data_IF_210823031046
#
_entry.id   IF_210823031046
#
_cell.length_a   1.000
_cell.length_b   1.000
_cell.length_c   1.000
_cell.angle_alpha   90.00
_cell.angle_beta   90.00
_cell.angle_gamma   90.00
#
_symmetry.space_group_name_H-M   'P 1'
#
loop_
_entity.id
_entity.type
_entity.pdbx_description
1 polymer ?
#
# COMPACT_ATOMS: atom_id res chain seq x y z
N UNK A 1 15.37 15.03 17.03
CA UNK A 1 15.98 14.37 16.61
C UNK A 1 14.85 12.62 16.46
N UNK A 2 13.70 12.88 15.77
CA UNK A 2 14.36 11.96 14.25
C UNK A 2 13.60 12.75 13.18
N UNK A 3 13.96 12.86 12.02
CA UNK A 3 13.58 13.42 10.56
C UNK A 3 12.10 13.57 10.90
N UNK A 4 11.35 14.47 10.71
CA UNK A 4 11.03 14.82 9.48
C UNK A 4 10.60 13.70 7.85
N UNK A 5 9.78 12.73 8.62
CA UNK A 5 9.36 12.55 7.21
C UNK A 5 8.56 13.05 5.99
N UNK A 6 9.45 13.76 5.65
CA UNK A 6 8.86 14.52 4.07
C UNK A 6 8.38 13.69 3.27
N UNK A 7 7.52 12.86 3.28
CA UNK A 7 6.87 13.12 2.09
C UNK A 7 6.31 13.45 1.34
N UNK A 8 7.28 14.42 0.78
CA UNK A 8 6.92 15.40 -0.13
C UNK A 8 6.36 14.66 -1.32
N UNK A 9 5.78 13.51 -1.45
CA UNK A 9 4.97 12.73 -2.85
C UNK A 9 3.62 13.51 -2.88
N UNK A 10 3.78 14.81 -3.58
CA UNK A 10 3.09 15.10 -4.36
C UNK A 10 1.63 15.29 -4.34
N UNK A 11 0.92 16.73 -3.16
CA UNK A 11 -0.26 17.08 -3.02
C UNK A 11 -0.79 17.87 -4.76
N UNK A 12 -1.19 16.47 -5.59
CA UNK A 12 -1.76 16.86 -7.19
C UNK A 12 -3.40 17.13 -6.95
N UNK A 13 -4.12 18.31 -7.29
CA UNK A 13 -5.36 18.18 -6.97
C UNK A 13 -6.46 17.45 -7.56
N UNK A 14 -6.39 16.08 -8.11
CA UNK A 14 -7.13 15.41 -8.74
C UNK A 14 -6.73 14.50 -6.92
N UNK A 15 -5.78 14.19 -6.16
CA UNK A 15 -5.77 13.74 -4.96
C UNK A 15 -6.64 14.20 -4.09
N UNK A 16 -7.01 15.48 -4.02
CA UNK A 16 -7.95 15.72 -2.87
C UNK A 16 -9.41 15.71 -2.93
N UNK A 17 -9.74 15.49 -4.35
CA UNK A 17 -11.00 15.00 -4.66
C UNK A 17 -11.10 13.96 -4.70
N UNK A 18 -10.17 12.44 -4.67
CA UNK A 18 -10.09 11.23 -4.10
C UNK A 18 -10.24 11.29 -3.29
N UNK A 19 -9.20 11.86 -2.20
CA UNK A 19 -9.74 12.03 -0.51
C UNK A 19 -11.32 12.49 -0.37
N UNK A 20 -11.48 13.82 -0.82
CA UNK A 20 -13.01 13.93 -0.18
C UNK A 20 -14.41 12.83 -0.47
N UNK A 21 -13.97 11.85 -1.56
CA UNK A 21 -14.81 10.17 -1.20
C UNK A 21 -14.27 9.77 -0.08
N UNK A 22 -13.22 10.00 0.73
CA UNK A 22 -13.18 9.40 1.76
C UNK A 22 -13.02 9.65 3.20
N UNK A 23 -13.69 10.69 3.18
CA UNK A 23 -13.55 11.80 3.81
C UNK A 23 -13.81 11.11 5.14
N UNK A 24 -15.11 10.14 5.22
CA UNK A 24 -15.20 10.09 6.92
C UNK A 24 -15.35 8.16 6.77
N UNK A 25 -14.42 7.71 7.23
CA UNK A 25 -14.19 6.60 7.34
C UNK A 25 -12.87 6.43 8.81
N UNK A 26 -13.54 5.87 9.92
CA UNK A 26 -12.54 4.95 10.88
C UNK A 26 -11.11 4.74 10.50
N UNK A 27 -10.13 4.43 11.73
CA UNK A 27 -9.16 3.88 11.38
C UNK A 27 -9.07 2.72 10.47
N UNK A 28 -10.14 1.36 11.32
CA UNK A 28 -10.32 -0.11 10.37
C UNK A 28 -10.43 0.24 8.80
N UNK A 29 -11.49 1.45 8.42
CA UNK A 29 -11.76 1.34 7.12
C UNK A 29 -10.72 1.97 5.88
N UNK A 30 -10.03 2.45 7.02
CA UNK A 30 -8.58 3.39 6.36
C UNK A 30 -7.31 2.11 5.60
N UNK A 31 -7.59 0.34 6.69
CA UNK A 31 -6.91 0.06 5.87
C UNK A 31 -7.92 -0.89 5.14
N UNK A 32 -8.98 -1.64 5.54
CA UNK A 32 -10.18 -2.01 4.59
C UNK A 32 -10.39 -1.48 3.13
N UNK A 33 -9.80 -0.30 2.77
CA UNK A 33 -9.82 0.53 1.61
C UNK A 33 -8.00 0.72 0.91
N UNK A 34 -7.41 0.15 2.10
CA UNK A 34 -5.87 0.19 1.39
C UNK A 34 -5.79 -0.87 0.25
N UNK A 35 -6.06 -2.16 1.40
CA UNK A 35 -6.38 -3.57 1.10
C UNK A 35 -6.87 -3.56 0.00
N UNK A 36 -7.99 -3.47 -0.35
CA UNK A 36 -8.90 -3.74 -1.51
C UNK A 36 -8.63 -2.99 -2.97
N UNK A 37 -7.87 -1.32 -2.71
CA UNK A 37 -6.95 -0.70 -3.61
C UNK A 37 -5.50 -1.86 -4.04
N UNK A 38 -5.10 -2.27 -3.02
CA UNK A 38 -3.76 -3.15 -3.56
C UNK A 38 -4.28 -4.37 -4.18
N UNK A 39 -5.65 -4.95 -3.61
CA UNK A 39 -6.02 -6.01 -3.95
C UNK A 39 -6.60 -6.53 -5.67
N UNK A 40 -6.90 -5.15 -5.86
CA UNK A 40 -7.75 -5.07 -7.07
C UNK A 40 -7.07 -3.89 -7.71
N UNK A 41 -5.18 -3.76 -7.79
CA UNK A 41 -4.61 -2.95 -8.18
C UNK A 41 -4.82 -1.36 -9.11
N UNK A 42 -5.59 -1.04 -7.81
CA UNK A 42 -6.17 0.39 -8.27
C UNK A 42 -5.49 1.67 -7.85
N UNK A 43 -4.01 1.81 -8.71
CA UNK A 43 -3.16 2.89 -8.42
C UNK A 43 -3.56 4.06 -8.27
N UNK A 44 -5.26 4.93 -8.64
CA UNK A 44 -5.39 5.87 -8.26
C UNK A 44 -5.54 5.93 -6.66
N UNK A 45 -6.21 4.55 -5.97
CA UNK A 45 -6.56 4.77 -4.76
C UNK A 45 -5.52 4.11 -3.55
N UNK A 46 -4.92 3.76 -4.71
CA UNK A 46 -3.11 3.31 -4.03
C UNK A 46 -2.40 4.24 -3.46
N UNK A 47 -2.01 5.28 -4.58
CA UNK A 47 -1.49 6.56 -4.24
C UNK A 47 -1.97 7.43 -2.95
N UNK A 48 -3.68 7.23 -2.72
CA UNK A 48 -4.15 7.59 -1.70
C UNK A 48 -3.66 7.07 -0.57
N UNK A 49 -3.74 6.15 -0.07
CA UNK A 49 -3.33 4.83 0.92
C UNK A 49 -1.66 5.54 1.14
N UNK A 50 -0.91 5.23 0.59
CA UNK A 50 0.30 5.43 0.31
C UNK A 50 0.41 6.91 1.25
N UNK A 51 -0.75 8.17 0.98
CA UNK A 51 0.10 9.39 1.72
C UNK A 51 -0.33 9.44 3.16
N UNK A 52 -2.05 8.51 3.05
CA UNK A 52 -2.59 8.82 4.56
C UNK A 52 -2.16 7.48 5.58
N UNK A 53 -1.68 6.55 5.00
CA UNK A 53 -0.57 5.07 5.73
C UNK A 53 0.48 5.18 5.80
N UNK A 54 1.63 4.26 6.48
CA UNK A 54 2.45 4.20 6.37
C UNK A 54 2.72 2.94 5.60
N UNK A 55 3.56 3.18 4.44
CA UNK A 55 3.81 2.33 3.54
C UNK A 55 3.93 0.72 3.54
N UNK A 56 4.89 0.96 4.73
CA UNK A 56 5.44 -0.83 5.11
C UNK A 56 4.67 -0.78 6.44
N UNK A 57 3.42 -0.34 7.24
CA UNK A 57 2.68 -0.64 7.53
C UNK A 57 1.71 -1.98 7.36
N UNK A 58 1.24 -2.62 8.01
CA UNK A 58 0.95 -3.38 8.76
C UNK A 58 -1.17 -3.12 8.16
N UNK A 59 -1.57 -3.63 7.26
CA UNK A 59 -2.44 -3.75 6.86
C UNK A 59 -3.66 -4.39 7.30
N UNK A 60 -3.47 -5.66 7.97
CA UNK A 60 -4.15 -6.41 8.43
C UNK A 60 -3.52 -7.55 9.69
N UNK A 61 -4.55 -8.49 10.24
CA UNK A 61 -3.59 -9.37 10.75
C UNK A 61 -2.72 -10.52 11.06
N UNK A 62 -2.66 -10.16 9.60
CA UNK A 62 -1.59 -11.28 8.91
C UNK A 62 0.52 -10.22 8.92
N UNK A 63 -0.31 -8.80 9.41
CA UNK A 63 0.80 -7.88 9.24
C UNK A 63 1.53 -7.91 7.37
N UNK A 64 0.38 -7.95 6.62
CA UNK A 64 0.43 -7.92 5.18
C UNK A 64 0.82 -6.02 5.08
N UNK A 65 1.50 -5.75 3.99
CA UNK A 65 1.98 -4.27 3.86
C UNK A 65 1.26 -3.88 2.36
N UNK A 66 0.98 -2.89 2.18
CA UNK A 66 0.38 -2.84 0.77
C UNK A 66 0.82 -3.33 -0.45
N UNK A 67 2.34 -3.47 -0.50
CA UNK A 67 3.06 -4.64 -1.42
C UNK A 67 2.76 -5.88 -1.04
N UNK A 68 2.59 -6.88 -0.08
CA UNK A 68 2.49 -7.60 -0.53
C UNK A 68 1.06 -8.52 -1.09
N UNK A 69 0.15 -7.54 -0.60
CA UNK A 69 -0.95 -7.54 -0.96
C UNK A 69 -1.23 -7.77 -2.91
N UNK A 70 -0.57 -6.37 -3.51
CA UNK A 70 -0.38 -6.09 -4.85
C UNK A 70 0.25 -7.19 -5.03
N UNK A 71 1.61 -7.87 -5.03
CA UNK A 71 2.25 -8.67 -5.27
C UNK A 71 1.88 -9.84 -5.32
N UNK A 72 0.92 -10.54 -4.24
CA UNK A 72 0.55 -11.45 -3.99
C UNK A 72 -1.01 -11.41 -5.29
N UNK A 73 -1.32 -10.58 -5.87
CA UNK A 73 -2.68 -10.40 -6.56
C UNK A 73 -2.08 -10.22 -7.92
N UNK A 74 -0.88 -10.30 -8.49
CA UNK A 74 0.31 -10.27 -9.41
C UNK A 74 0.20 -8.78 -9.80
N UNK A 75 -0.62 -7.46 -9.45
CA UNK A 75 -0.51 -6.38 -9.83
C UNK A 75 0.93 -5.63 -10.00
N UNK A 76 1.11 -5.84 -11.11
CA UNK A 76 2.86 -5.49 -11.35
C UNK A 76 2.69 -3.38 -11.48
N UNK A 77 1.55 -2.98 -11.84
CA UNK A 77 1.85 -1.69 -11.63
C UNK A 77 1.78 -0.93 -10.01
N UNK A 78 0.77 -1.70 -9.48
CA UNK A 78 0.54 -1.49 -8.02
C UNK A 78 2.07 -1.38 -7.49
N UNK A 79 2.69 -2.72 -7.58
CA UNK A 79 4.08 -3.10 -7.35
C UNK A 79 5.09 -1.95 -7.39
N UNK A 80 4.96 -1.73 -8.70
CA UNK A 80 6.22 -0.70 -9.33
C UNK A 80 5.33 0.81 -8.47
N UNK A 81 4.20 1.40 -8.43
CA UNK A 81 4.05 2.16 -7.84
C UNK A 81 4.65 2.59 -6.51
N UNK A 82 4.49 1.33 -5.52
CA UNK A 82 4.05 1.20 -4.14
C UNK A 82 6.75 1.35 -3.91
N UNK A 83 7.00 0.65 -5.06
CA UNK A 83 8.59 0.46 -5.06
C UNK A 83 9.15 2.01 -5.12
N UNK A 84 8.25 3.09 -6.30
CA UNK A 84 8.11 4.14 -6.73
C UNK A 84 7.97 5.08 -5.14
N UNK A 85 7.22 4.79 -4.26
CA UNK A 85 7.29 5.20 -2.78
C UNK A 85 7.70 4.80 -1.98
N UNK A 86 8.74 4.40 -2.22
CA UNK A 86 9.75 3.71 -1.04
C UNK A 86 9.28 3.05 -0.43
N UNK A 87 8.67 1.59 -0.72
CA UNK A 87 8.14 0.47 -0.10
C UNK A 87 9.47 -0.44 -0.33
N UNK A 88 9.81 -0.99 1.40
CA UNK A 88 10.42 -1.87 1.54
C UNK A 88 10.26 -3.11 0.79
N UNK A 89 10.73 -3.92 -0.38
CA UNK A 89 10.67 -5.16 -0.80
C UNK A 89 10.75 -6.13 0.64
N UNK A 90 12.03 -5.99 1.49
CA UNK A 90 12.26 -6.73 2.50
C UNK A 90 11.03 -6.76 3.48
N UNK A 91 10.34 -5.61 3.35
CA UNK A 91 9.45 -5.96 4.83
C UNK A 91 8.73 -7.53 5.24
N UNK A 92 8.80 -8.14 5.79
CA UNK A 92 7.84 -9.50 6.07
C UNK A 92 6.50 -9.34 7.09
N UNK A 93 5.66 -9.78 6.65
CA UNK A 93 4.98 -10.37 6.98
C UNK A 93 4.68 -11.06 8.52
N UNK A 94 3.30 -11.27 9.03
CA UNK A 94 3.54 -12.41 10.03
C UNK A 94 4.10 -13.48 9.46
N UNK A 95 4.75 -14.75 9.90
CA UNK A 95 5.42 -15.42 9.39
C UNK A 95 6.12 -15.27 8.42
N UNK A 96 7.17 -14.27 8.52
CA UNK A 96 8.63 -13.81 7.90
C UNK A 96 7.93 -14.17 6.24
N UNK A 97 6.82 -13.83 5.05
CA UNK A 97 6.86 -13.60 4.13
C UNK A 97 7.22 -12.31 4.02
N UNK A 98 7.67 -12.56 2.75
CA UNK A 98 7.84 -10.92 1.56
C UNK A 98 7.18 -10.73 0.80
N UNK A 99 6.95 -9.53 0.49
CA UNK A 99 6.72 -9.30 -1.15
C UNK A 99 7.05 -10.12 -2.04
N UNK A 100 8.55 -10.43 -2.24
CA UNK A 100 8.93 -11.56 -3.19
C UNK A 100 8.27 -13.26 -3.07
N UNK A 101 7.75 -13.97 -2.25
CA UNK A 101 7.64 -14.67 -1.58
C UNK A 101 6.11 -14.91 -1.49
N UNK A 102 5.00 -13.64 -1.50
CA UNK A 102 3.70 -13.69 -1.73
C UNK A 102 3.46 -13.65 -3.25
N UNK A 103 3.89 -12.96 -3.90
CA UNK A 103 3.97 -12.88 -5.91
C UNK A 103 4.40 -14.55 -6.18
N UNK A 104 5.21 -14.93 -5.80
CA UNK A 104 5.68 -16.60 -5.75
C UNK A 104 4.05 -17.76 -5.48
N UNK A 105 3.65 -17.03 -4.73
CA UNK A 105 2.30 -18.04 -3.94
C UNK A 105 1.16 -17.83 -4.70
N UNK A 106 1.36 -16.11 -4.94
CA UNK A 106 0.18 -15.98 -6.03
C UNK A 106 0.12 -16.62 -7.56
N UNK A 107 1.34 -17.41 -7.82
CA UNK A 107 1.88 -17.58 -8.80
C UNK A 107 1.90 -17.18 -10.11
N UNK A 108 2.66 -16.01 -9.59
CA UNK A 108 2.80 -15.03 -10.68
C UNK A 108 4.37 -14.30 -10.71
N UNK A 109 4.95 -15.54 -11.99
CA UNK A 109 6.89 -15.73 -11.46
C UNK A 109 7.07 -14.40 -12.56
#
# INVERSE_FOLDING_TARGET
RDAQRKNKFVALPAYEAALAHLEIRNPEQRLECAISAAAKGETALLRAAVSMLPIDGELNEYGQTMLHIAAMNGHVRAVKLLLDAHASPCTTAHGGSTAATAAAAGGHM
#
